data_IF_252616950122
#
_entry.id   IF_252616950122
#
_cell.length_a   1.000
_cell.length_b   1.000
_cell.length_c   1.000
_cell.angle_alpha   90.00
_cell.angle_beta   90.00
_cell.angle_gamma   90.00
#
_symmetry.space_group_name_H-M   'P 1'
#
loop_
_entity.id
_entity.type
_entity.pdbx_description
1 polymer ?
#
# COMPACT_ATOMS: atom_id res chain seq x y z
N UNK A 1 -63.95 9.96 -23.23
CA UNK A 1 -62.60 10.92 -22.47
C UNK A 1 -62.62 9.82 -21.42
N UNK A 2 -62.67 8.42 -21.45
CA UNK A 2 -61.95 7.47 -19.98
C UNK A 2 -61.20 6.62 -20.58
N UNK A 3 -61.13 6.30 -22.25
CA UNK A 3 -60.16 5.65 -22.67
C UNK A 3 -58.76 5.86 -22.97
N UNK A 4 -58.41 6.70 -22.64
CA UNK A 4 -57.51 7.50 -22.90
C UNK A 4 -56.36 7.39 -21.55
N UNK A 5 -56.80 7.66 -20.46
CA UNK A 5 -56.76 7.50 -18.90
C UNK A 5 -56.19 5.55 -18.63
N UNK A 6 -56.67 4.91 -19.08
CA UNK A 6 -56.60 3.85 -19.15
C UNK A 6 -55.28 3.15 -19.64
N UNK A 7 -55.50 3.51 -21.38
CA UNK A 7 -54.32 2.97 -21.95
C UNK A 7 -52.62 3.68 -21.03
N UNK A 8 -53.03 4.99 -20.52
CA UNK A 8 -51.86 5.68 -20.06
C UNK A 8 -51.11 4.67 -18.97
N UNK A 9 -52.00 4.63 -17.95
CA UNK A 9 -51.91 3.62 -16.95
C UNK A 9 -51.32 2.63 -16.72
N UNK A 10 -51.77 1.83 -18.23
CA UNK A 10 -50.98 0.09 -18.39
C UNK A 10 -49.72 0.55 -19.66
N UNK A 11 -49.38 1.57 -19.80
CA UNK A 11 -48.47 2.33 -20.76
C UNK A 11 -47.09 2.15 -19.51
N UNK A 12 -47.52 3.07 -18.28
CA UNK A 12 -46.46 3.50 -16.83
C UNK A 12 -45.97 1.74 -16.43
N UNK A 13 -47.61 1.33 -16.13
CA UNK A 13 -46.90 0.21 -15.53
C UNK A 13 -45.75 -0.57 -16.37
N UNK A 14 -46.05 -0.88 -17.43
CA UNK A 14 -45.15 -1.88 -18.18
C UNK A 14 -43.93 -0.89 -17.86
N UNK A 15 -43.87 0.14 -17.91
CA UNK A 15 -42.52 1.02 -18.63
C UNK A 15 -41.74 0.44 -16.85
N UNK A 16 -42.55 0.95 -15.81
CA UNK A 16 -42.22 0.38 -14.57
C UNK A 16 -41.32 -0.80 -14.14
N UNK A 17 -42.43 -1.79 -14.94
CA UNK A 17 -42.08 -3.54 -14.78
C UNK A 17 -40.67 -3.72 -15.52
N UNK A 18 -40.74 -2.74 -16.84
CA UNK A 18 -39.26 -2.83 -17.10
C UNK A 18 -37.88 -2.67 -16.95
N UNK A 19 -38.09 -1.33 -16.52
CA UNK A 19 -37.01 -0.56 -15.16
C UNK A 19 -36.67 -1.82 -14.32
N UNK A 20 -37.40 -2.35 -13.52
CA UNK A 20 -37.64 -3.15 -12.23
C UNK A 20 -36.89 -4.55 -13.02
N UNK A 21 -37.51 -5.07 -13.93
CA UNK A 21 -36.19 -6.10 -14.90
C UNK A 21 -34.69 -5.69 -15.40
N UNK A 22 -34.73 -4.24 -15.70
CA UNK A 22 -33.14 -3.91 -16.15
C UNK A 22 -32.69 -4.03 -14.85
N UNK A 23 -33.14 -3.22 -13.45
CA UNK A 23 -32.62 -3.36 -11.95
C UNK A 23 -31.98 -4.11 -12.25
N UNK A 24 -32.64 -5.29 -11.88
CA UNK A 24 -32.27 -6.74 -11.59
C UNK A 24 -31.43 -7.47 -12.69
N UNK A 25 -31.46 -7.12 -13.49
CA UNK A 25 -30.79 -7.82 -14.71
C UNK A 25 -29.26 -7.10 -14.80
N UNK A 26 -29.21 -5.55 -14.31
CA UNK A 26 -27.80 -5.40 -14.43
C UNK A 26 -27.26 -5.78 -13.04
N UNK A 27 -28.12 -5.78 -11.90
CA UNK A 27 -27.73 -6.21 -10.18
C UNK A 27 -27.03 -7.49 -10.66
N UNK A 28 -27.87 -8.61 -11.55
CA UNK A 28 -26.91 -10.12 -11.80
C UNK A 28 -25.58 -9.72 -12.42
N UNK A 29 -25.62 -9.02 -13.23
CA UNK A 29 -24.27 -8.40 -14.28
C UNK A 29 -23.43 -8.48 -12.81
N UNK A 30 -23.26 -7.10 -12.19
CA UNK A 30 -23.01 -7.11 -11.04
C UNK A 30 -22.09 -8.10 -10.06
N UNK A 31 -22.65 -8.94 -9.79
CA UNK A 31 -22.55 -9.64 -8.70
C UNK A 31 -21.94 -11.33 -9.18
N UNK A 32 -21.15 -11.35 -10.66
CA UNK A 32 -20.46 -12.50 -11.30
C UNK A 32 -18.99 -12.31 -11.52
N UNK A 33 -18.66 -10.76 -11.55
CA UNK A 33 -17.28 -10.68 -11.93
C UNK A 33 -16.77 -10.48 -10.62
N UNK A 34 -16.71 -11.98 -9.76
CA UNK A 34 -15.64 -12.52 -8.87
C UNK A 34 -14.71 -12.84 -9.74
N UNK A 35 -14.01 -11.89 -10.32
CA UNK A 35 -12.49 -12.15 -10.95
C UNK A 35 -11.61 -12.92 -9.61
N UNK A 36 -11.64 -14.31 -10.57
CA UNK A 36 -10.68 -15.10 -10.39
C UNK A 36 -9.42 -14.50 -9.45
N UNK A 37 -9.37 -13.84 -8.66
CA UNK A 37 -8.21 -13.28 -7.77
C UNK A 37 -7.13 -14.32 -8.31
N UNK A 38 -6.43 -14.06 -9.12
CA UNK A 38 -5.39 -15.60 -10.06
C UNK A 38 -4.24 -15.30 -7.99
N UNK A 39 -4.43 -16.22 -7.59
CA UNK A 39 -3.47 -16.58 -6.56
C UNK A 39 -2.30 -16.96 -7.40
N UNK A 40 -1.10 -15.96 -7.36
CA UNK A 40 -0.10 -15.43 -7.16
C UNK A 40 0.63 -16.27 -5.98
N UNK A 41 0.91 -17.80 -6.71
CA UNK A 41 1.00 -18.20 -5.66
C UNK A 41 1.80 -18.12 -4.94
N UNK A 42 1.75 -17.61 -3.76
CA UNK A 42 2.58 -17.56 -2.38
C UNK A 42 2.89 -18.94 -1.92
N UNK A 43 2.70 -20.14 -2.04
CA UNK A 43 3.06 -21.56 -2.28
C UNK A 43 4.08 -21.68 -1.99
N UNK A 44 5.09 -20.97 -2.80
CA UNK A 44 6.57 -20.98 -2.45
C UNK A 44 7.27 -20.75 -1.55
N UNK A 45 6.65 -19.80 -0.86
CA UNK A 45 7.43 -18.86 0.44
C UNK A 45 6.21 -18.97 1.44
N UNK A 46 5.78 -19.81 1.50
CA UNK A 46 4.71 -19.95 2.77
C UNK A 46 4.91 -21.38 3.38
N UNK A 47 5.21 -21.26 4.34
CA UNK A 47 4.96 -23.01 5.12
C UNK A 47 3.85 -23.51 5.84
N UNK A 48 2.92 -24.12 5.30
CA UNK A 48 1.36 -24.80 5.54
C UNK A 48 0.27 -23.92 5.44
N UNK A 49 0.22 -23.93 3.66
CA UNK A 49 -1.20 -23.37 3.70
C UNK A 49 -2.07 -24.15 3.67
N UNK A 50 -3.36 -23.49 4.29
CA UNK A 50 -4.89 -23.94 4.19
C UNK A 50 -5.38 -22.79 3.81
N UNK A 51 -6.03 -22.99 2.56
CA UNK A 51 -6.83 -21.86 2.31
C UNK A 51 -8.27 -21.38 2.56
N UNK A 52 -7.59 -20.75 3.44
CA UNK A 52 -9.60 -20.07 4.26
C UNK A 52 -9.26 -18.76 3.02
N UNK A 53 -10.04 -18.31 2.37
CA UNK A 53 -9.99 -17.23 1.87
C UNK A 53 -10.71 -15.31 2.41
N UNK A 54 -11.24 -16.22 3.75
CA UNK A 54 -11.76 -15.36 4.68
C UNK A 54 -11.10 -14.68 5.61
N UNK A 55 -9.45 -15.01 6.01
CA UNK A 55 -8.88 -14.70 7.00
C UNK A 55 -6.97 -14.19 6.53
N UNK A 56 -7.05 -13.77 5.92
CA UNK A 56 -5.28 -13.36 5.47
C UNK A 56 -4.98 -12.28 6.28
N UNK A 57 -5.50 -12.06 7.48
CA UNK A 57 -5.19 -11.02 8.45
C UNK A 57 -3.59 -11.16 8.66
N UNK A 58 -2.79 -10.13 8.16
CA UNK A 58 -1.38 -10.38 8.90
C UNK A 58 -0.96 -9.57 10.18
N UNK A 59 -0.81 -10.44 11.17
CA UNK A 59 -0.53 -9.90 12.63
C UNK A 59 0.90 -9.15 12.60
N UNK A 60 1.94 -9.96 12.02
CA UNK A 60 2.83 -9.24 12.20
C UNK A 60 3.96 -9.29 11.19
N UNK A 61 4.74 -8.43 11.04
CA UNK A 61 5.99 -8.44 9.78
C UNK A 61 7.27 -8.54 10.43
N UNK A 62 8.02 -9.59 10.56
CA UNK A 62 9.69 -9.56 11.09
C UNK A 62 10.46 -9.41 9.97
N UNK A 63 11.41 -8.28 10.13
CA UNK A 63 12.70 -7.79 9.40
C UNK A 63 13.99 -8.50 10.05
N UNK A 64 14.46 -9.45 9.55
CA UNK A 64 16.16 -9.70 9.62
C UNK A 64 17.43 -8.90 8.36
N UNK A 65 17.84 -8.39 8.56
CA UNK A 65 18.60 -8.09 7.84
C UNK A 65 19.62 -8.94 8.07
N UNK A 66 20.65 -8.99 6.71
CA UNK A 66 21.85 -10.04 6.38
C UNK A 66 22.70 -9.39 7.12
N UNK A 67 22.95 -8.29 6.62
CA UNK A 67 23.99 -7.47 7.70
C UNK A 67 23.40 -6.22 8.88
N UNK A 68 23.18 -6.04 9.95
CA UNK A 68 22.21 -5.57 11.08
C UNK A 68 23.29 -4.52 11.22
N UNK A 69 24.40 -4.99 11.19
CA UNK A 69 25.50 -3.72 12.01
C UNK A 69 25.85 -2.95 10.62
N UNK A 70 25.93 -3.22 9.96
CA UNK A 70 25.84 -1.98 8.45
C UNK A 70 24.53 -1.38 8.79
N UNK A 71 23.29 -1.91 8.55
CA UNK A 71 22.19 -1.11 8.56
C UNK A 71 22.25 -0.34 10.05
N UNK A 72 22.25 -0.62 10.92
CA UNK A 72 22.64 0.08 12.01
C UNK A 72 23.00 1.05 12.43
N UNK A 73 24.74 1.06 11.87
CA UNK A 73 25.53 2.02 11.53
C UNK A 73 25.35 3.02 10.58
N UNK A 74 24.22 3.21 9.44
CA UNK A 74 23.55 3.70 8.58
C UNK A 74 22.64 4.63 9.59
N UNK A 75 21.72 3.73 9.85
CA UNK A 75 20.80 4.58 11.09
C UNK A 75 21.51 5.85 11.98
N UNK A 76 22.53 5.52 12.86
CA UNK A 76 23.24 6.47 13.82
C UNK A 76 23.26 7.48 12.71
N UNK A 77 24.23 6.99 11.95
CA UNK A 77 24.56 8.44 11.04
C UNK A 77 23.74 9.50 10.48
N UNK A 78 22.83 9.01 10.60
CA UNK A 78 21.61 9.50 9.52
C UNK A 78 20.87 10.59 11.06
N UNK A 79 20.73 10.22 12.07
CA UNK A 79 20.90 10.23 13.17
C UNK A 79 21.38 11.24 13.54
N UNK A 80 22.95 11.35 13.72
CA UNK A 80 24.07 12.24 13.97
C UNK A 80 24.05 13.73 13.17
N UNK A 81 23.55 13.04 11.92
CA UNK A 81 23.41 14.33 10.74
C UNK A 81 21.96 15.69 11.00
N UNK A 82 20.95 15.01 11.74
CA UNK A 82 20.20 16.15 12.12
C UNK A 82 20.33 17.37 12.41
N UNK A 83 21.56 17.58 12.97
CA UNK A 83 21.75 19.08 13.59
C UNK A 83 22.35 19.82 12.19
N UNK A 84 22.63 19.11 11.02
CA UNK A 84 23.76 19.29 10.10
C UNK A 84 23.05 19.94 8.95
N UNK A 85 21.99 18.91 8.56
CA UNK A 85 21.39 19.14 7.27
C UNK A 85 19.92 19.00 7.98
N UNK A 86 18.74 19.98 6.40
CA UNK A 86 17.94 20.03 6.74
C UNK A 86 16.76 18.80 6.42
N UNK A 87 17.44 18.06 5.64
CA UNK A 87 16.74 16.81 4.61
C UNK A 87 17.77 15.39 5.27
N UNK A 88 17.54 14.37 5.06
CA UNK A 88 18.03 13.24 5.16
C UNK A 88 18.85 13.18 3.69
N UNK A 89 20.30 12.94 3.54
CA UNK A 89 20.96 12.90 2.48
C UNK A 89 20.18 11.08 1.62
N UNK A 90 20.15 11.47 0.10
CA UNK A 90 20.13 10.11 -0.41
C UNK A 90 21.22 9.47 -0.04
N UNK A 91 22.68 9.77 0.16
CA UNK A 91 23.61 8.75 0.06
C UNK A 91 23.37 7.67 1.38
N UNK A 92 22.58 8.69 2.26
CA UNK A 92 22.21 7.28 3.49
C UNK A 92 20.81 6.86 3.34
N UNK A 93 20.34 6.73 1.69
CA UNK A 93 18.50 6.20 1.71
C UNK A 93 19.50 4.47 0.60
N UNK A 94 20.86 3.90 1.15
CA UNK A 94 21.25 2.72 0.56
C UNK A 94 20.13 1.72 0.66
N UNK A 95 19.97 0.83 -0.12
CA UNK A 95 18.90 -0.62 0.33
C UNK A 95 19.92 -1.77 0.86
N UNK A 96 19.28 -2.18 1.53
CA UNK A 96 20.31 -3.57 2.41
C UNK A 96 19.60 -4.84 2.00
N UNK A 97 20.02 -5.84 1.89
CA UNK A 97 19.42 -7.14 1.70
C UNK A 97 18.55 -7.32 3.28
N UNK A 98 17.75 -7.77 3.08
CA UNK A 98 16.72 -9.04 4.15
C UNK A 98 15.96 -9.53 4.00
N UNK A 99 15.58 -10.09 4.67
CA UNK A 99 14.90 -11.41 5.16
C UNK A 99 13.20 -10.82 5.65
N UNK A 100 11.96 -10.96 5.53
CA UNK A 100 10.88 -10.43 5.45
C UNK A 100 10.19 -11.82 6.37
N UNK A 101 9.69 -12.03 7.16
CA UNK A 101 9.09 -13.16 7.52
C UNK A 101 7.17 -12.57 8.18
N UNK A 102 6.49 -12.98 7.70
CA UNK A 102 5.10 -12.26 7.77
C UNK A 102 4.64 -13.69 8.15
N UNK A 103 3.60 -13.12 9.32
CA UNK A 103 2.79 -13.87 10.75
C UNK A 103 1.24 -13.66 10.27
N UNK A 104 0.67 -14.82 9.66
CA UNK A 104 -0.93 -14.56 9.47
C UNK A 104 -1.72 -15.13 10.23
N UNK A 105 -3.02 -14.59 10.47
CA UNK A 105 -3.43 -14.77 11.79
C UNK A 105 -4.23 -16.55 11.84
N UNK A 106 -4.36 -17.03 10.31
CA UNK A 106 -4.23 -18.34 10.52
C UNK A 106 -2.85 -19.46 10.50
N UNK A 107 -2.25 -18.58 11.31
CA UNK A 107 -0.94 -19.21 11.25
C UNK A 107 -0.50 -19.48 10.56
N UNK A 108 -0.27 -19.27 9.40
CA UNK A 108 0.25 -19.05 8.35
C UNK A 108 2.13 -18.27 8.45
N UNK A 109 3.08 -18.65 7.60
CA UNK A 109 3.92 -17.63 8.11
C UNK A 109 4.82 -18.47 6.40
N UNK A 110 4.79 -17.21 6.15
CA UNK A 110 6.07 -17.10 4.81
C UNK A 110 7.09 -16.07 4.83
N UNK A 111 7.87 -16.29 3.54
CA UNK A 111 9.88 -16.19 4.07
C UNK A 111 9.56 -15.39 3.18
N UNK A 112 9.67 -13.98 2.64
CA UNK A 112 10.88 -13.36 1.78
C UNK A 112 11.79 -12.73 1.57
N UNK A 113 12.84 -12.28 0.49
CA UNK A 113 13.74 -11.90 0.32
C UNK A 113 13.16 -10.69 0.25
N UNK A 114 13.91 -9.50 0.44
CA UNK A 114 13.81 -8.43 0.42
C UNK A 114 14.96 -6.92 0.35
N UNK A 115 14.96 -5.96 -0.37
CA UNK A 115 15.60 -4.94 -0.54
C UNK A 115 15.13 -3.78 0.18
N UNK A 116 15.43 -3.25 1.48
CA UNK A 116 15.06 -2.13 1.76
C UNK A 116 15.69 -0.89 2.65
N UNK A 117 15.53 -0.26 2.87
CA UNK A 117 16.27 1.22 2.69
C UNK A 117 15.17 2.39 3.67
N UNK A 118 16.03 2.70 4.54
CA UNK A 118 15.16 4.52 4.86
C UNK A 118 14.17 5.07 3.63
N UNK A 119 13.59 4.99 3.89
CA UNK A 119 11.86 5.86 3.90
C UNK A 119 12.00 7.50 4.39
N UNK A 120 11.29 8.16 3.84
CA UNK A 120 11.17 10.01 4.17
C UNK A 120 12.03 10.54 3.29
N UNK A 121 12.35 11.85 3.64
CA UNK A 121 12.90 13.12 3.31
C UNK A 121 13.12 14.19 4.72
N UNK A 122 12.58 13.79 5.61
CA UNK A 122 12.58 14.33 6.91
C UNK A 122 13.13 13.63 7.85
N UNK A 123 13.76 14.73 8.75
CA UNK A 123 14.13 13.77 10.04
C UNK A 123 13.22 13.32 10.77
N UNK A 124 11.71 13.61 10.99
CA UNK A 124 10.37 12.88 11.47
C UNK A 124 10.79 11.08 11.25
N UNK A 125 11.43 11.01 9.92
CA UNK A 125 10.98 9.09 9.40
C UNK A 125 12.21 8.47 10.53
N UNK A 126 12.92 8.98 11.16
CA UNK A 126 13.54 8.46 12.11
C UNK A 126 13.84 9.04 13.61
N UNK A 127 14.22 8.04 14.67
CA UNK A 127 13.89 8.76 15.97
C UNK A 127 14.46 7.19 16.75
N UNK A 128 15.04 8.04 17.90
CA UNK A 128 15.27 7.42 19.18
C UNK A 128 13.98 7.20 20.06
N UNK A 129 13.94 5.71 20.17
CA UNK A 129 12.24 5.31 21.06
C UNK A 129 13.08 4.43 21.69
N UNK A 130 12.90 4.34 23.05
CA UNK A 130 13.19 3.45 24.00
C UNK A 130 14.77 2.59 23.98
N UNK A 131 15.92 4.03 23.42
CA UNK A 131 17.51 3.16 23.19
C UNK A 131 17.37 2.39 21.87
N UNK A 132 15.99 2.27 21.20
CA UNK A 132 16.68 1.99 19.72
C UNK A 132 16.52 3.28 18.96
N UNK A 133 16.68 2.66 17.46
CA UNK A 133 16.31 3.90 16.61
C UNK A 133 15.67 3.12 15.86
N UNK A 134 14.18 3.99 15.83
CA UNK A 134 13.19 3.42 14.44
C UNK A 134 13.13 4.41 13.53
N UNK A 135 12.78 3.75 12.22
CA UNK A 135 12.46 4.41 11.35
C UNK A 135 11.69 4.27 10.21
N UNK A 136 11.27 4.76 9.19
CA UNK A 136 10.35 4.37 7.82
C UNK A 136 10.92 3.53 7.07
N UNK A 137 10.28 3.03 6.35
CA UNK A 137 11.26 1.60 5.45
C UNK A 137 10.52 1.92 4.23
N UNK A 138 11.29 1.98 3.23
CA UNK A 138 11.18 1.24 2.06
C UNK A 138 10.98 -0.14 1.38
N UNK A 139 10.50 -0.85 1.24
CA UNK A 139 10.55 -2.65 1.20
C UNK A 139 10.18 -3.01 -0.51
N UNK A 140 11.08 -3.23 -1.16
CA UNK A 140 10.95 -4.04 -2.17
C UNK A 140 11.37 -5.42 -1.68
N UNK A 141 10.29 -6.38 -2.15
CA UNK A 141 9.90 -7.84 -2.54
C UNK A 141 11.12 -8.24 -3.86
N UNK A 142 11.96 -9.12 -3.29
CA UNK A 142 12.97 -9.72 -4.85
C UNK A 142 11.90 -10.75 -5.56
N UNK A 143 11.45 -11.44 -4.98
CA UNK A 143 9.94 -12.33 -5.13
C UNK A 143 9.03 -12.33 -4.79
N UNK A 144 7.87 -13.32 -5.11
CA UNK A 144 6.83 -13.34 -4.54
C UNK A 144 5.94 -11.83 -3.63
N UNK A 145 5.05 -12.20 -3.19
CA UNK A 145 4.03 -10.62 -3.17
C UNK A 145 3.38 -11.16 -1.24
N UNK A 146 3.08 -10.12 -0.53
CA UNK A 146 2.43 -10.22 0.14
C UNK A 146 0.91 -9.37 0.29
N UNK A 147 -0.19 -10.23 0.04
CA UNK A 147 -1.38 -9.58 -0.17
C UNK A 147 -1.49 -9.35 -1.59
N UNK A 148 -0.76 -9.65 -2.39
CA UNK A 148 -0.64 -9.12 -4.16
C UNK A 148 0.52 -7.73 -4.12
N UNK A 149 0.92 -7.78 -2.86
CA UNK A 149 2.11 -6.01 -2.64
C UNK A 149 3.37 -6.61 -2.85
N UNK A 150 4.35 -5.90 -3.54
CA UNK A 150 5.54 -6.34 -3.93
C UNK A 150 6.54 -5.39 -3.57
N UNK A 151 5.96 -3.91 -3.71
CA UNK A 151 6.28 -3.44 -3.32
C UNK A 151 5.62 -1.97 -1.73
N UNK A 152 6.06 -1.71 -0.95
CA UNK A 152 5.60 -1.08 0.17
C UNK A 152 6.50 0.01 1.01
N UNK A 153 5.51 0.56 1.49
CA UNK A 153 6.34 1.38 2.83
C UNK A 153 5.97 1.33 3.81
N UNK A 154 6.82 0.94 5.40
CA UNK A 154 6.26 0.95 6.63
C UNK A 154 6.61 2.34 7.34
N UNK A 155 5.44 3.19 7.78
CA UNK A 155 5.92 4.14 7.89
C UNK A 155 5.86 3.81 9.44
N UNK A 156 6.57 5.19 10.40
CA UNK A 156 6.05 5.29 11.67
C UNK A 156 4.85 5.67 11.99
N UNK A 157 3.78 5.48 12.50
CA UNK A 157 2.79 6.43 12.86
C UNK A 157 2.54 7.80 13.04
N UNK A 158 3.45 8.62 13.73
CA UNK A 158 3.86 9.83 13.80
C UNK A 158 4.28 10.75 12.63
N UNK A 159 4.40 10.12 11.47
CA UNK A 159 4.97 10.80 10.46
C UNK A 159 3.58 10.75 9.56
N UNK A 160 3.22 10.05 9.79
CA UNK A 160 1.60 10.00 8.75
C UNK A 160 -0.12 10.48 10.09
N UNK A 161 -0.93 11.02 9.21
CA UNK A 161 -2.37 10.21 10.25
C UNK A 161 -2.75 9.70 9.55
N UNK A 162 -2.24 7.89 10.19
CA UNK A 162 -2.51 6.26 9.69
C UNK A 162 -3.76 6.24 9.33
N UNK A 163 -4.64 6.57 10.79
CA UNK A 163 -5.98 6.46 10.75
C UNK A 163 -6.66 7.29 9.65
N UNK A 164 -7.08 8.35 9.27
CA UNK A 164 -7.30 8.97 8.24
C UNK A 164 -7.16 8.52 6.93
N UNK A 165 -6.01 8.43 6.45
CA UNK A 165 -5.05 7.86 5.32
C UNK A 165 -6.02 6.46 5.32
N UNK A 166 -5.88 5.67 6.51
CA UNK A 166 -6.63 4.31 6.18
C UNK A 166 -8.20 4.24 5.94
N UNK A 167 -8.77 4.96 6.49
CA UNK A 167 -10.06 5.53 6.08
C UNK A 167 -10.32 6.39 4.85
N UNK A 168 -9.64 6.94 4.27
CA UNK A 168 -9.75 7.31 2.70
C UNK A 168 -9.23 6.57 1.89
N UNK A 169 -8.23 5.87 1.86
CA UNK A 169 -8.08 4.58 0.88
C UNK A 169 -9.06 3.73 0.71
N UNK A 170 -9.59 3.21 1.67
CA UNK A 170 -11.23 2.15 1.72
C UNK A 170 -12.13 3.59 1.34
N UNK A 171 -12.36 4.50 1.52
CA UNK A 171 -13.40 5.38 0.37
C UNK A 171 -13.09 5.51 -0.64
N UNK A 172 -11.51 5.76 -1.27
CA UNK A 172 -11.55 5.61 -2.70
C UNK A 172 -11.84 4.22 -3.35
N UNK A 173 -10.92 2.97 -2.63
CA UNK A 173 -11.47 2.07 -3.37
C UNK A 173 -12.71 1.25 -3.28
N UNK A 174 -14.19 2.12 -2.45
CA UNK A 174 -15.62 1.32 -2.45
C UNK A 174 -15.95 2.79 -3.78
N UNK A 175 -15.50 4.07 -3.86
CA UNK A 175 -15.63 4.60 -5.09
C UNK A 175 -14.94 4.25 -6.13
N UNK A 176 -14.38 2.88 -6.63
CA UNK A 176 -13.75 2.68 -7.93
C UNK A 176 -12.56 3.39 -8.14
N UNK A 177 -11.62 4.04 -7.08
CA UNK A 177 -10.73 4.47 -7.72
C UNK A 177 -9.30 3.40 -7.42
N UNK A 178 -8.28 3.79 -8.23
CA UNK A 178 -7.19 3.54 -7.37
C UNK A 178 -6.57 3.62 -6.12
N UNK A 179 -6.85 2.84 -5.28
CA UNK A 179 -6.38 2.95 -3.76
C UNK A 179 -5.34 2.05 -3.27
N UNK A 180 -4.73 2.32 -2.73
CA UNK A 180 -3.04 1.97 -2.30
C UNK A 180 -4.13 0.89 -1.03
N UNK A 181 -3.03 -0.86 -0.61
CA UNK A 181 -4.00 -1.41 0.36
C UNK A 181 -3.12 -0.79 1.51
N UNK A 182 -3.71 -0.46 2.48
CA UNK A 182 -2.80 0.30 3.88
C UNK A 182 -3.50 -0.06 5.22
N UNK A 183 -3.05 0.10 6.21
CA UNK A 183 -3.65 -0.91 7.85
C UNK A 183 -2.30 -0.57 8.22
N UNK A 184 -2.60 -0.56 10.42
CA UNK A 184 -1.56 -0.96 11.05
C UNK A 184 -1.08 -2.04 10.90
N UNK A 185 0.22 -2.77 11.25
CA UNK A 185 1.00 -3.91 11.10
C UNK A 185 1.76 -3.49 12.51
N UNK A 186 2.32 -4.63 13.41
CA UNK A 186 3.16 -4.62 14.25
C UNK A 186 4.34 -5.60 13.42
N UNK A 187 5.55 -4.73 13.70
CA UNK A 187 6.99 -5.14 13.07
C UNK A 187 8.19 -5.29 13.86
N UNK A 188 8.29 -6.49 13.98
CA UNK A 188 9.57 -6.44 14.66
C UNK A 188 10.99 -6.44 13.57
N UNK A 189 11.68 -5.90 14.27
CA UNK A 189 13.17 -5.81 13.77
C UNK A 189 13.90 -5.73 14.64
N UNK A 190 15.28 -6.63 14.09
CA UNK A 190 15.98 -7.32 15.27
C UNK A 190 15.11 -7.59 16.81
N UNK A 191 14.33 -8.49 16.71
CA UNK A 191 13.21 -8.70 18.07
C UNK A 191 13.29 -7.95 18.85
N UNK A 192 12.67 -6.63 18.33
CA UNK A 192 12.33 -5.43 18.62
C UNK A 192 10.40 -4.57 17.66
N UNK A 193 9.84 -4.80 18.80
CA UNK A 193 8.45 -4.81 18.42
C UNK A 193 8.00 -3.46 18.25
N UNK A 194 7.76 -2.70 17.28
CA UNK A 194 6.85 -1.35 17.05
C UNK A 194 5.52 -1.40 16.07
N UNK A 195 4.81 -0.75 16.28
CA UNK A 195 3.98 -0.42 15.27
C UNK A 195 3.91 0.45 13.98
N UNK A 196 3.81 -0.03 12.99
CA UNK A 196 3.82 0.50 11.62
C UNK A 196 2.76 0.68 11.47
N UNK A 197 2.60 1.48 10.12
CA UNK A 197 2.02 1.97 9.10
C UNK A 197 1.93 1.25 7.94
N UNK A 198 1.56 0.51 7.67
CA UNK A 198 1.81 -0.30 5.85
C UNK A 198 1.19 0.57 5.00
N UNK A 199 1.69 0.94 3.75
CA UNK A 199 1.04 1.58 2.46
C UNK A 199 1.79 0.91 1.16
N UNK A 200 0.76 0.25 0.72
CA UNK A 200 0.84 -0.24 -0.61
C UNK A 200 1.74 0.83 -1.47
N UNK A 201 3.26 0.64 -2.68
CA UNK A 201 3.43 1.93 -2.97
C UNK A 201 2.80 2.15 -4.40
N UNK A 202 2.84 3.30 -4.78
CA UNK A 202 2.49 3.37 -6.01
C UNK A 202 3.09 2.64 -7.41
N UNK A 203 2.79 1.79 -7.89
CA UNK A 203 3.07 0.87 -8.66
C UNK A 203 2.48 0.08 -9.95
N UNK A 204 3.08 -0.63 -10.86
CA UNK A 204 2.27 -1.10 -11.96
C UNK A 204 1.65 -2.03 -11.15
N UNK A 205 2.36 -2.63 -10.42
CA UNK A 205 1.18 -4.10 -9.72
C UNK A 205 -0.22 -3.43 -9.03
N UNK A 206 -0.07 -2.15 -8.57
CA UNK A 206 -1.24 -1.43 -7.73
C UNK A 206 -1.99 -1.36 -8.69
N UNK A 207 -2.12 -0.68 -10.11
CA UNK A 207 -2.71 -0.32 -11.22
C UNK A 207 -3.02 -1.60 -12.10
N UNK A 208 -2.23 -2.43 -11.90
CA UNK A 208 -2.75 -3.88 -12.53
C UNK A 208 -4.13 -4.42 -11.66
N UNK A 209 -3.53 -4.45 -10.75
CA UNK A 209 -5.03 -5.22 -9.31
C UNK A 209 -5.91 -4.60 -9.36
N UNK A 210 -6.22 -2.98 -9.65
CA UNK A 210 -7.48 -2.13 -9.51
C UNK A 210 -8.17 -2.34 -10.87
N UNK A 211 -7.38 -3.04 -11.99
CA UNK A 211 -7.74 -3.76 -13.23
C UNK A 211 -7.87 -2.23 -14.12
N UNK A 212 -7.23 -1.46 -14.34
CA UNK A 212 -6.87 -0.31 -14.78
C UNK A 212 -5.44 -1.04 -15.95
N UNK A 213 -5.49 -0.04 -17.07
CA UNK A 213 -4.61 -0.24 -18.49
C UNK A 213 -3.25 0.39 -17.63
N UNK A 214 -2.11 -0.55 -17.92
CA UNK A 214 -0.74 -0.31 -17.38
C UNK A 214 -0.84 1.08 -18.52
N UNK A 215 -0.21 2.04 -17.38
CA UNK A 215 -0.30 3.43 -17.61
C UNK A 215 1.25 4.13 -16.65
N UNK A 216 1.78 4.88 -17.06
CA UNK A 216 2.77 6.10 -16.51
C UNK A 216 2.07 6.40 -15.24
N UNK A 217 2.70 6.06 -14.10
CA UNK A 217 2.27 6.91 -12.72
C UNK A 217 2.92 7.80 -12.75
N UNK A 218 2.77 9.46 -12.28
CA UNK A 218 3.12 10.27 -12.32
C UNK A 218 2.88 10.75 -10.57
N UNK A 219 4.08 11.39 -10.07
CA UNK A 219 3.84 11.69 -8.83
C UNK A 219 4.46 13.10 -8.70
N UNK A 220 3.95 14.01 -7.73
CA UNK A 220 4.66 15.61 -7.66
C UNK A 220 5.45 15.81 -6.96
N UNK A 221 6.28 17.03 -7.50
CA UNK A 221 7.54 17.05 -6.29
C UNK A 221 7.17 17.83 -5.09
N UNK A 222 7.95 17.28 -3.85
CA UNK A 222 6.97 18.13 -2.88
C UNK A 222 8.37 19.17 -2.72
N UNK A 223 9.67 19.21 -3.31
CA UNK A 223 10.43 19.93 -3.29
C UNK A 223 10.28 21.46 -3.38
N UNK A 224 9.36 21.30 -4.36
CA UNK A 224 8.39 22.62 -5.24
C UNK A 224 7.58 23.35 -3.87
N UNK A 225 7.41 22.95 -2.57
CA UNK A 225 6.41 23.48 -1.58
C UNK A 225 7.54 24.01 -0.31
N UNK A 226 8.40 23.37 -0.11
CA UNK A 226 9.06 23.27 0.89
C UNK A 226 10.61 24.31 0.84
N UNK A 227 11.13 24.04 -0.46
CA UNK A 227 12.76 24.69 -0.83
C UNK A 227 12.42 25.57 -1.95
N UNK A 228 13.01 26.56 -1.22
CA UNK A 228 13.48 28.04 -2.15
C UNK A 228 13.59 27.94 -3.61
N UNK A 229 12.73 29.20 -3.70
CA UNK A 229 12.58 29.89 -5.65
C UNK A 229 13.42 29.48 -6.16
N UNK A 230 14.52 28.69 -6.18
CA UNK A 230 15.62 28.67 -7.33
C UNK A 230 14.63 27.06 -8.49
N UNK A 231 14.49 27.89 -9.43
CA UNK A 231 14.09 27.00 -10.45
C UNK A 231 12.07 26.95 -10.55
N UNK A 232 11.96 27.20 -11.02
CA UNK A 232 10.31 27.41 -10.95
C UNK A 232 9.74 26.05 -12.28
N UNK A 233 10.81 25.55 -12.82
CA UNK A 233 11.02 24.56 -14.42
C UNK A 233 10.37 23.28 -14.19
N UNK A 234 10.15 22.93 -12.80
CA UNK A 234 9.87 21.57 -12.92
C UNK A 234 8.41 21.07 -12.17
N UNK A 235 7.22 21.18 -12.81
CA UNK A 235 6.21 20.41 -11.73
C UNK A 235 5.73 19.25 -11.87
N UNK A 236 6.28 18.67 -13.11
CA UNK A 236 5.99 17.37 -12.86
C UNK A 236 7.30 16.43 -13.46
N UNK A 237 8.19 16.12 -13.16
CA UNK A 237 9.48 15.89 -13.61
C UNK A 237 9.84 14.11 -12.53
N UNK A 238 8.73 13.29 -12.26
CA UNK A 238 9.20 12.27 -11.83
C UNK A 238 8.28 10.98 -12.01
N UNK A 239 8.94 10.70 -13.59
CA UNK A 239 8.43 9.62 -14.34
C UNK A 239 8.42 7.86 -13.13
N UNK A 240 7.79 7.68 -12.80
CA UNK A 240 8.20 6.79 -11.95
C UNK A 240 8.29 5.50 -13.03
N UNK A 241 9.46 5.10 -13.63
CA UNK A 241 9.35 4.03 -15.00
C UNK A 241 9.56 2.83 -13.58
N UNK A 242 8.49 1.74 -14.21
CA UNK A 242 8.82 0.52 -13.71
C UNK A 242 9.73 -0.40 -13.79
#
# INVERSE_FOLDING_TARGET
>A
MKFDIVLTKKKIFLIQVVLILIFFLTNKSYSEIQVDQRNFSSEKYCKKIKFDNSLNKINSIEIIFDNYRSWSKNSLRILTNQSKEKFIPEKFKTRYPANIIVYYANNNICDYKARIRQNGDHFDHIKLSNGNIIQSLDVHLEKGNIKGVTKFKLFLPSTRNASSEIIIAKLLKDLGYISPKSFLVDVLINNKKNLYFFQEKASKELVESSYFKDAPIYEGNENLIVGTHKNQDVIFNKKLTF
#
